data_IF_032806281528
#
_entry.id   IF_032806281528
#
_cell.length_a   1.000
_cell.length_b   1.000
_cell.length_c   1.000
_cell.angle_alpha   90.00
_cell.angle_beta   90.00
_cell.angle_gamma   90.00
#
_symmetry.space_group_name_H-M   'P 1'
#
loop_
_entity.id
_entity.type
_entity.pdbx_description
1 polymer ?
#
# COMPACT_ATOMS: atom_id res chain seq x y z
N UNK A 1 7.71 8.84 -12.03
CA UNK A 1 6.44 9.53 -11.22
C UNK A 1 6.43 10.53 -10.26
N UNK A 2 6.35 11.26 -10.68
CA UNK A 2 6.22 12.77 -9.58
C UNK A 2 5.54 12.49 -8.16
N UNK A 3 6.40 12.35 -7.59
CA UNK A 3 6.18 12.16 -5.78
C UNK A 3 5.17 13.34 -5.42
N UNK A 4 4.71 14.32 -6.01
CA UNK A 4 4.00 15.83 -5.94
C UNK A 4 2.36 15.23 -5.94
N UNK A 5 1.51 14.46 -5.74
CA UNK A 5 0.33 13.95 -5.78
C UNK A 5 0.44 13.68 -4.28
N UNK A 6 0.97 13.17 -3.23
CA UNK A 6 0.57 12.74 -1.66
C UNK A 6 0.39 13.97 -0.87
N UNK A 7 -0.21 14.34 0.01
CA UNK A 7 0.17 15.35 0.69
C UNK A 7 1.32 14.96 1.31
N UNK A 8 2.55 15.90 1.56
CA UNK A 8 3.43 15.39 2.05
C UNK A 8 3.42 14.46 3.23
N UNK A 9 3.59 13.27 3.85
CA UNK A 9 3.43 12.75 5.05
C UNK A 9 3.95 13.92 6.23
N UNK A 10 4.27 14.57 6.03
CA UNK A 10 4.87 16.12 7.19
C UNK A 10 3.37 16.86 7.23
N UNK A 11 2.31 16.67 5.96
CA UNK A 11 1.07 17.15 6.27
C UNK A 11 -0.38 16.66 6.94
N UNK A 12 -0.26 15.64 7.46
CA UNK A 12 -0.74 15.03 8.17
C UNK A 12 -1.10 15.50 9.51
N UNK A 13 -2.56 15.99 10.04
CA UNK A 13 -2.39 16.53 11.03
C UNK A 13 -3.63 16.03 11.93
N UNK A 14 -4.31 14.91 11.49
CA UNK A 14 -5.51 14.49 12.18
C UNK A 14 -5.44 12.82 12.08
N UNK A 15 -6.35 11.76 12.33
CA UNK A 15 -6.36 10.93 12.25
C UNK A 15 -6.98 10.34 10.91
N UNK A 16 -8.22 11.32 10.33
CA UNK A 16 -8.91 11.14 9.41
C UNK A 16 -7.83 11.30 7.90
N UNK A 17 -6.65 12.27 8.47
CA UNK A 17 -6.09 12.74 7.07
C UNK A 17 -5.08 11.23 7.19
N UNK A 18 -4.67 10.83 8.21
CA UNK A 18 -3.95 9.33 8.56
C UNK A 18 -4.64 8.44 7.89
N UNK A 19 -5.65 8.14 8.24
CA UNK A 19 -6.55 7.39 7.23
C UNK A 19 -6.28 7.17 6.12
N UNK A 20 -6.47 8.47 5.50
CA UNK A 20 -6.85 8.78 3.89
C UNK A 20 -5.62 8.40 3.53
N UNK A 21 -4.28 9.14 4.03
CA UNK A 21 -2.96 8.70 3.23
C UNK A 21 -2.73 7.02 3.37
N UNK A 22 -2.98 6.54 4.43
CA UNK A 22 -2.41 5.43 4.28
C UNK A 22 -3.49 4.38 3.48
N UNK A 23 -4.60 4.37 3.37
CA UNK A 23 -5.45 3.71 1.99
C UNK A 23 -5.09 4.11 0.77
N UNK A 24 -4.62 5.74 0.87
CA UNK A 24 -3.55 5.51 -0.70
C UNK A 24 -2.38 5.09 -0.84
N UNK A 25 -1.82 4.99 0.01
CA UNK A 25 -0.55 4.04 0.48
C UNK A 25 -0.53 2.60 -0.44
N UNK A 26 -1.52 1.90 0.65
CA UNK A 26 -2.22 0.77 0.71
C UNK A 26 -2.38 0.08 -1.21
N UNK A 27 -3.30 1.51 -1.70
CA UNK A 27 -3.96 0.85 -2.87
C UNK A 27 -2.48 1.10 -4.12
N UNK A 28 -1.96 2.37 -4.04
CA UNK A 28 -0.51 2.46 -4.09
C UNK A 28 0.45 1.22 -4.82
N UNK A 29 0.77 0.55 -3.49
CA UNK A 29 1.49 -0.49 -3.06
C UNK A 29 0.84 -1.69 -4.04
N UNK A 30 -0.49 -1.75 -3.72
CA UNK A 30 -1.52 -2.89 -4.45
C UNK A 30 -0.96 -3.14 -6.10
N UNK A 31 -1.02 -1.73 -6.41
CA UNK A 31 -1.03 -1.51 -8.24
C UNK A 31 0.35 -1.23 -8.44
N UNK A 32 1.68 -1.29 -8.32
CA UNK A 32 2.99 -1.02 -8.13
C UNK A 32 3.91 -2.23 -7.71
N UNK A 33 3.79 -2.70 -6.52
CA UNK A 33 4.77 -3.79 -6.07
C UNK A 33 4.15 -5.21 -6.27
N UNK A 34 4.29 -6.04 -7.32
CA UNK A 34 3.81 -7.18 -8.11
C UNK A 34 3.64 -8.11 -6.74
N UNK A 35 4.57 -8.35 -5.78
CA UNK A 35 4.61 -9.57 -4.87
C UNK A 35 3.21 -8.94 -3.84
N UNK A 36 3.19 -7.69 -3.84
CA UNK A 36 2.10 -7.34 -2.66
C UNK A 36 1.00 -7.63 -3.18
N UNK A 37 0.55 -7.20 -4.74
CA UNK A 37 -0.78 -7.33 -5.59
C UNK A 37 -0.92 -8.80 -5.50
N UNK A 38 -0.47 -9.42 -5.56
CA UNK A 38 -0.58 -10.79 -6.01
C UNK A 38 -0.83 -11.53 -4.12
N UNK A 39 -0.14 -11.16 -3.06
CA UNK A 39 -0.53 -11.80 -2.27
C UNK A 39 -2.06 -11.45 -1.75
N UNK A 40 -2.45 -10.02 -1.83
CA UNK A 40 -3.66 -9.36 -1.65
C UNK A 40 -4.69 -10.01 -2.16
N UNK A 41 -4.53 -10.34 -3.46
CA UNK A 41 -5.59 -11.17 -4.28
C UNK A 41 -5.63 -12.37 -4.22
N UNK A 42 -4.28 -13.22 -3.68
CA UNK A 42 -4.53 -14.48 -3.17
C UNK A 42 -5.58 -15.08 -1.99
N UNK A 43 -5.57 -13.38 -0.99
CA UNK A 43 -6.37 -13.22 0.18
C UNK A 43 -8.09 -12.54 -0.48
N UNK A 44 -8.39 -12.96 -1.45
CA UNK A 44 -9.65 -12.20 -2.71
C UNK A 44 -10.18 -11.25 -2.01
N UNK A 45 -8.95 -9.95 -1.24
CA UNK A 45 -9.51 -8.92 -0.87
C UNK A 45 -9.20 -7.58 -2.29
N UNK A 46 -10.64 -7.18 -2.38
CA UNK A 46 -10.74 -6.06 -3.47
C UNK A 46 -10.12 -4.76 -2.70
N UNK A 47 -9.14 -4.13 -3.60
CA UNK A 47 -8.67 -2.84 -2.55
C UNK A 47 -9.35 -2.12 -2.47
N UNK A 48 -10.43 -1.68 -2.67
CA UNK A 48 -11.49 -0.85 -3.17
C UNK A 48 -12.45 -1.21 -1.74
N UNK A 49 -12.68 -2.16 -1.15
CA UNK A 49 -13.39 -2.28 0.01
C UNK A 49 -12.67 -1.91 1.07
N UNK A 50 -11.14 -1.83 0.92
CA UNK A 50 -10.92 -1.20 2.64
C UNK A 50 -11.06 -0.16 2.73
N UNK A 51 -11.49 0.27 3.85
CA UNK A 51 -12.02 1.51 4.32
C UNK A 51 -11.27 1.93 5.70
N UNK A 52 -10.61 0.84 6.22
CA UNK A 52 -10.25 0.84 7.89
C UNK A 52 -8.53 0.26 7.62
N UNK A 53 -8.06 0.70 8.90
CA UNK A 53 -6.21 0.57 8.83
C UNK A 53 -5.91 -1.03 9.43
N UNK A 54 -7.05 -1.69 10.12
CA UNK A 54 -6.98 -2.95 10.23
C UNK A 54 -7.40 -3.81 9.10
N UNK A 55 -7.98 -3.18 8.32
CA UNK A 55 -8.51 -4.11 7.02
C UNK A 55 -7.04 -3.90 6.01
N UNK A 56 -5.47 -3.29 6.11
CA UNK A 56 -4.82 -3.46 5.14
C UNK A 56 -4.10 -4.66 5.32
N UNK A 57 -4.25 -5.66 4.40
CA UNK A 57 -2.93 -6.63 4.61
C UNK A 57 -1.39 -6.67 4.74
N UNK A 58 -1.38 -7.08 6.15
CA UNK A 58 0.37 -6.84 6.17
C UNK A 58 0.88 -7.92 5.06
N UNK A 59 2.28 -7.64 4.46
CA UNK A 59 3.14 -8.78 3.90
C UNK A 59 3.68 -9.38 4.61
N UNK A 60 3.78 -10.98 4.61
CA UNK A 60 4.78 -11.61 5.76
C UNK A 60 5.89 -11.21 5.49
N UNK A 61 6.61 -11.42 6.54
CA UNK A 61 7.66 -11.30 6.51
C UNK A 61 9.31 -12.23 5.85
N UNK A 62 8.45 -13.80 5.59
CA UNK A 62 9.19 -14.78 4.99
C UNK A 62 8.73 -14.16 3.02
N UNK A 63 7.79 -12.90 2.70
CA UNK A 63 7.87 -12.37 1.28
C UNK A 63 8.93 -11.84 0.55
N UNK A 64 9.76 -10.86 1.96
CA UNK A 64 10.98 -9.80 1.99
C UNK A 64 12.02 -10.66 2.26
N UNK A 65 12.00 -12.23 2.50
CA UNK A 65 12.89 -13.07 2.23
C UNK A 65 13.48 -13.52 0.81
N UNK A 66 12.08 -13.92 0.06
CA UNK A 66 11.73 -15.00 -0.58
C UNK A 66 11.92 -14.18 -1.87
N UNK A 67 11.45 -12.96 -2.07
CA UNK A 67 10.87 -12.22 -2.70
C UNK A 67 11.70 -10.86 -2.96
N UNK A 68 11.70 -10.45 -4.46
CA UNK A 68 11.85 -9.18 -4.34
C UNK A 68 10.90 -8.06 -4.41
N UNK A 69 10.89 -7.00 -3.03
CA UNK A 69 9.55 -6.45 -2.87
C UNK A 69 9.60 -4.88 -3.30
N UNK A 70 9.50 -5.01 -4.91
CA UNK A 70 10.00 -3.57 -5.45
C UNK A 70 9.11 -2.54 -5.86
N UNK A 71 9.10 -1.39 -6.51
CA UNK A 71 8.16 -1.10 -6.69
C UNK A 71 8.72 -0.87 -8.32
N UNK A 72 7.89 -0.79 -8.91
CA UNK A 72 8.26 -1.05 -10.54
C UNK A 72 8.57 0.50 -11.42
N UNK A 73 7.98 1.66 -10.55
CA UNK A 73 8.55 2.82 -11.14
C UNK A 73 9.51 3.31 -10.82
N UNK A 74 10.07 2.78 -9.67
CA UNK A 74 11.78 2.74 -9.29
C UNK A 74 12.99 1.78 -9.83
N UNK A 75 12.62 0.95 -10.89
CA UNK A 75 13.26 0.14 -11.66
C UNK A 75 13.36 1.17 -13.12
#
# INVERSE_FOLDING_TARGET
>A
MNFRKLRTIFDIQTEQDFLAESLKVFRYQYENIEVYRNFVSYLNIKPDEVTSLEKIPFLPIEMFKNHKVVDRNVM
#
